data_IF_122807159186
#
_entry.id   IF_122807159186
#
_cell.length_a   1.000
_cell.length_b   1.000
_cell.length_c   1.000
_cell.angle_alpha   90.00
_cell.angle_beta   90.00
_cell.angle_gamma   90.00
#
_symmetry.space_group_name_H-M   'P 1'
#
loop_
_entity.id
_entity.type
_entity.pdbx_description
1 polymer ?
#
# COMPACT_ATOMS: atom_id res chain seq x y z
N UNK A 1 3.21 29.03 -2.91
CA UNK A 1 2.13 28.30 -3.04
C UNK A 1 2.20 27.12 -3.78
N UNK A 2 2.60 26.52 -3.88
CA UNK A 2 3.36 25.40 -4.72
C UNK A 2 2.79 24.09 -5.02
N UNK A 3 2.26 23.88 -5.76
CA UNK A 3 1.55 22.48 -5.71
C UNK A 3 2.73 21.54 -5.52
N UNK A 4 2.50 21.09 -3.91
CA UNK A 4 3.31 19.76 -3.91
C UNK A 4 3.13 18.61 -4.87
N UNK A 5 3.60 18.17 -4.69
CA UNK A 5 3.69 16.55 -5.11
C UNK A 5 2.55 15.97 -6.02
N UNK A 6 2.32 16.93 -7.36
CA UNK A 6 1.31 16.20 -7.82
C UNK A 6 2.03 15.85 -9.32
N UNK A 7 2.51 14.41 -8.49
CA UNK A 7 3.29 13.64 -9.68
C UNK A 7 2.07 12.87 -10.28
N UNK A 8 0.82 12.01 -9.96
CA UNK A 8 0.38 11.44 -10.46
C UNK A 8 -0.80 11.96 -11.11
N UNK A 9 -1.12 13.40 -11.48
CA UNK A 9 -2.28 13.41 -12.21
C UNK A 9 -3.80 13.73 -11.17
N UNK A 10 -3.43 13.61 -10.31
CA UNK A 10 -4.70 14.03 -9.76
C UNK A 10 -4.57 15.62 -9.64
N UNK A 11 -5.90 16.12 -9.98
CA UNK A 11 -6.14 17.21 -9.85
C UNK A 11 -6.37 17.86 -8.32
N UNK A 12 -5.28 17.44 -7.58
CA UNK A 12 -4.69 17.64 -6.54
C UNK A 12 -5.31 18.89 -5.50
N UNK A 13 -5.54 19.65 -6.29
CA UNK A 13 -6.23 21.34 -5.63
C UNK A 13 -7.43 20.20 -4.49
N UNK A 14 -7.82 19.71 -4.38
CA UNK A 14 -8.76 19.41 -3.64
C UNK A 14 -7.65 18.66 -2.50
N UNK A 15 -7.18 17.61 -2.83
CA UNK A 15 -5.80 16.98 -1.89
C UNK A 15 -5.60 17.84 -1.14
N UNK A 16 -4.90 19.42 -1.82
CA UNK A 16 -4.09 20.20 -0.90
C UNK A 16 -4.99 21.16 0.04
N UNK A 17 -6.15 21.29 -0.56
CA UNK A 17 -7.09 22.20 0.48
C UNK A 17 -7.36 21.33 1.45
N UNK A 18 -7.68 19.71 1.36
CA UNK A 18 -7.59 19.06 2.76
C UNK A 18 -6.55 19.11 3.75
N UNK A 19 -5.44 19.35 3.26
CA UNK A 19 -3.91 19.23 4.07
C UNK A 19 -3.92 20.57 4.56
N UNK A 20 -4.46 21.47 4.02
CA UNK A 20 -4.35 22.93 4.39
C UNK A 20 -5.83 23.26 5.23
N UNK A 21 -6.44 22.94 5.00
CA UNK A 21 -7.87 23.55 6.00
C UNK A 21 -8.02 21.93 7.05
N UNK A 22 -6.69 21.31 7.26
CA UNK A 22 -6.94 19.28 7.99
C UNK A 22 -8.07 20.44 9.11
N UNK A 23 -7.68 21.07 9.63
CA UNK A 23 -8.31 21.43 11.49
C UNK A 23 -10.03 21.39 11.30
N UNK A 24 -10.73 21.38 10.43
CA UNK A 24 -11.81 21.36 10.20
C UNK A 24 -12.53 20.01 9.17
N UNK A 25 -11.09 19.52 8.79
CA UNK A 25 -12.12 18.34 8.26
C UNK A 25 -11.32 16.86 8.61
N UNK A 26 -11.90 15.93 9.35
CA UNK A 26 -11.26 14.48 10.21
C UNK A 26 -10.73 13.99 8.75
N UNK A 27 -11.16 14.60 7.21
CA UNK A 27 -10.81 13.41 6.03
C UNK A 27 -9.11 13.93 5.70
N UNK A 28 -8.51 15.06 6.71
CA UNK A 28 -7.09 15.52 6.65
C UNK A 28 -6.17 14.55 6.78
N UNK A 29 -4.94 14.26 6.48
CA UNK A 29 -3.73 13.85 7.20
C UNK A 29 -3.18 13.74 8.71
N UNK A 30 -3.91 15.21 9.26
CA UNK A 30 -3.99 15.75 10.90
C UNK A 30 -2.62 16.45 10.84
N UNK A 31 -1.84 16.85 9.88
CA UNK A 31 -1.14 17.84 9.73
C UNK A 31 -1.17 18.99 9.12
N UNK A 32 -0.53 20.14 9.53
CA UNK A 32 -0.17 21.85 8.99
C UNK A 32 0.40 21.25 7.64
N UNK A 33 0.26 22.30 6.84
CA UNK A 33 1.30 22.44 5.68
C UNK A 33 2.29 22.18 6.11
N UNK A 34 2.72 23.48 7.02
CA UNK A 34 4.17 23.14 7.85
C UNK A 34 4.45 22.02 8.08
N UNK A 35 4.07 21.39 8.62
CA UNK A 35 4.21 20.08 9.64
C UNK A 35 4.44 18.81 8.21
N UNK A 36 3.80 19.28 6.94
CA UNK A 36 3.48 18.38 6.38
C UNK A 36 5.25 18.36 4.94
N UNK A 37 5.52 19.87 5.07
CA UNK A 37 6.49 20.52 3.97
C UNK A 37 7.65 19.76 4.88
N UNK A 38 7.83 20.10 6.20
CA UNK A 38 9.44 19.23 7.11
C UNK A 38 9.12 18.05 6.71
N UNK A 39 8.26 17.40 6.95
CA UNK A 39 8.02 15.89 6.82
C UNK A 39 8.97 15.52 5.72
N UNK A 40 8.48 16.17 4.35
CA UNK A 40 8.53 15.63 3.39
C UNK A 40 10.33 16.27 3.26
N UNK A 41 10.38 17.33 3.38
CA UNK A 41 12.26 17.81 3.08
C UNK A 41 12.64 16.65 4.12
N UNK A 42 12.61 16.63 5.28
CA UNK A 42 13.26 15.76 6.24
C UNK A 42 13.51 14.18 4.81
N UNK A 43 12.31 13.45 4.23
CA UNK A 43 12.08 12.00 3.58
C UNK A 43 13.12 12.80 2.62
N UNK A 44 13.02 13.69 1.84
CA UNK A 44 13.73 13.62 0.61
C UNK A 44 15.34 14.06 1.08
N UNK A 45 15.56 14.52 2.16
CA UNK A 45 17.26 14.80 2.62
C UNK A 45 17.52 13.76 2.98
N UNK A 46 16.65 12.29 3.66
CA UNK A 46 16.65 11.24 3.66
C UNK A 46 17.41 10.27 2.93
N UNK A 47 16.65 9.94 1.20
CA UNK A 47 16.59 10.00 0.18
C UNK A 47 17.85 10.41 -0.56
N UNK A 48 17.88 11.34 -0.40
CA UNK A 48 19.63 11.83 -1.12
C UNK A 48 20.87 11.77 -0.34
N UNK A 49 20.43 11.13 1.09
CA UNK A 49 21.68 11.64 1.88
C UNK A 49 22.43 10.03 1.85
N UNK A 50 21.16 9.17 1.92
CA UNK A 50 21.36 7.28 2.38
C UNK A 50 20.74 6.62 0.55
N UNK A 51 20.93 7.60 -0.50
CA UNK A 51 20.66 6.49 -1.79
C UNK A 51 19.01 5.87 -2.12
N UNK A 52 17.85 6.65 -0.93
CA UNK A 52 16.56 5.81 -1.22
C UNK A 52 16.35 5.44 0.22
N UNK A 53 15.07 4.28 0.10
CA UNK A 53 14.72 3.56 1.02
C UNK A 53 14.50 2.25 0.48
N UNK A 54 13.82 1.52 1.67
CA UNK A 54 13.57 0.05 1.32
C UNK A 54 12.11 0.07 1.49
N UNK A 55 11.33 -0.95 0.98
CA UNK A 55 9.91 -0.69 0.70
C UNK A 55 9.81 -2.76 1.05
N UNK A 56 9.09 -3.05 1.73
CA UNK A 56 8.13 -4.00 1.50
C UNK A 56 7.88 -5.04 -0.10
N UNK A 57 8.54 -6.26 -0.22
CA UNK A 57 8.24 -6.81 -1.33
C UNK A 57 6.88 -6.85 -1.21
N UNK A 58 5.83 -7.53 -0.37
CA UNK A 58 4.79 -7.37 -0.55
C UNK A 58 4.03 -6.59 0.83
N UNK A 59 2.61 -6.31 0.39
CA UNK A 59 2.03 -5.75 1.66
C UNK A 59 2.46 -5.97 2.55
N UNK A 60 1.62 -5.40 4.12
CA UNK A 60 2.13 -5.75 4.99
C UNK A 60 1.02 -6.86 5.81
N UNK A 61 1.44 -8.15 6.08
CA UNK A 61 0.98 -9.09 6.25
C UNK A 61 0.67 -9.68 7.72
N UNK A 62 -0.53 -10.63 8.00
CA UNK A 62 -0.37 -11.01 9.40
C UNK A 62 -0.21 -12.79 8.99
N UNK A 63 0.98 -13.40 9.83
CA UNK A 63 1.36 -14.75 9.51
C UNK A 63 0.66 -15.63 9.94
N UNK A 64 0.25 -16.59 9.35
CA UNK A 64 -0.72 -17.87 9.85
C UNK A 64 -1.90 -17.28 10.56
N UNK A 65 -2.65 -16.47 10.46
CA UNK A 65 -3.49 -15.99 11.30
C UNK A 65 -4.67 -15.05 10.48
N UNK A 66 -5.87 -15.44 10.30
CA UNK A 66 -6.63 -14.05 9.68
C UNK A 66 -7.20 -13.68 10.88
N UNK A 67 -7.09 -12.20 10.57
CA UNK A 67 -7.19 -11.12 11.40
C UNK A 67 -8.68 -10.62 11.43
N UNK A 68 -9.60 -11.06 12.89
CA UNK A 68 -11.43 -10.93 12.86
C UNK A 68 -11.66 -9.63 13.72
N UNK A 69 -10.65 -8.85 14.46
CA UNK A 69 -11.15 -8.08 14.93
C UNK A 69 -9.06 -7.28 15.32
N UNK A 70 -9.95 -5.54 15.88
CA UNK A 70 -8.55 -4.86 16.08
C UNK A 70 -7.92 -5.29 17.82
N UNK A 71 -8.28 -6.05 18.60
CA UNK A 71 -7.88 -6.93 19.78
C UNK A 71 -7.01 -7.48 20.06
N UNK A 72 -6.48 -8.01 19.26
CA UNK A 72 -5.28 -8.64 19.42
C UNK A 72 -4.08 -7.80 17.82
N UNK A 73 -3.50 -7.32 18.29
CA UNK A 73 -2.18 -6.86 17.31
C UNK A 73 -0.93 -7.76 17.18
N UNK A 74 -0.38 -8.22 16.17
CA UNK A 74 0.63 -9.09 15.97
C UNK A 74 1.97 -7.88 15.49
N UNK A 75 2.73 -8.42 15.13
CA UNK A 75 4.01 -7.55 14.58
C UNK A 75 3.59 -7.79 13.35
N UNK A 76 3.43 -7.08 12.15
CA UNK A 76 3.03 -7.58 10.95
C UNK A 76 4.66 -8.19 9.91
N UNK A 77 4.09 -9.20 9.53
CA UNK A 77 4.96 -9.90 7.97
C UNK A 77 5.41 -9.00 6.82
N UNK A 78 6.33 -9.17 6.06
CA UNK A 78 6.35 -8.94 4.69
C UNK A 78 6.95 -9.85 4.10
N UNK A 79 5.89 -11.05 3.61
CA UNK A 79 5.98 -12.08 3.24
C UNK A 79 5.04 -12.49 2.02
N UNK A 80 4.95 -13.46 1.44
CA UNK A 80 4.25 -14.22 0.90
C UNK A 80 3.55 -14.95 1.20
N UNK A 81 2.09 -14.90 0.59
CA UNK A 81 0.97 -15.81 1.22
C UNK A 81 0.30 -15.43 2.93
N UNK A 82 1.18 -14.24 3.24
CA UNK A 82 0.41 -13.98 4.47
C UNK A 82 -0.61 -13.19 4.10
N UNK A 83 -1.76 -13.14 5.27
CA UNK A 83 -2.93 -12.47 5.11
C UNK A 83 -3.61 -11.58 5.48
N UNK A 84 -3.86 -10.14 5.05
CA UNK A 84 -4.17 -9.03 4.96
C UNK A 84 -4.13 -8.44 6.59
N UNK A 85 -3.18 -7.55 6.35
CA UNK A 85 -3.22 -6.97 7.96
C UNK A 85 -4.57 -5.88 8.28
N UNK A 86 -5.53 -6.66 7.98
CA UNK A 86 -7.01 -5.68 8.23
C UNK A 86 -7.00 -5.46 9.92
N UNK A 87 -8.39 -4.76 10.28
CA UNK A 87 -8.40 -4.53 11.51
C UNK A 87 -7.54 -3.92 12.72
N UNK A 88 -7.14 -2.60 11.86
CA UNK A 88 -6.06 -1.80 12.31
C UNK A 88 -6.38 -0.41 12.52
N UNK A 89 -5.81 0.36 13.53
CA UNK A 89 -6.29 1.84 13.59
C UNK A 89 -5.09 2.42 12.77
N UNK A 90 -4.43 3.66 12.25
CA UNK A 90 -3.90 4.19 11.29
C UNK A 90 -2.51 4.46 13.00
N UNK A 91 -3.12 4.66 13.97
CA UNK A 91 -2.52 5.01 15.12
C UNK A 91 -1.65 3.39 15.28
N UNK A 92 -1.99 2.32 15.62
CA UNK A 92 -2.05 1.00 15.82
C UNK A 92 -0.81 0.42 14.51
N UNK A 93 -1.24 1.43 13.26
CA UNK A 93 -0.97 0.40 12.37
C UNK A 93 0.75 1.25 11.95
N UNK A 94 0.90 2.36 12.75
CA UNK A 94 2.28 2.89 12.97
C UNK A 94 3.33 2.50 13.99
N UNK A 95 2.28 2.04 15.04
CA UNK A 95 3.12 1.42 16.25
C UNK A 95 3.40 -0.10 15.92
N UNK A 96 2.74 -0.75 15.33
CA UNK A 96 2.84 -2.08 14.47
C UNK A 96 4.26 -2.03 13.67
N UNK A 97 3.75 -1.58 12.67
CA UNK A 97 5.12 -1.03 11.52
C UNK A 97 6.53 -0.95 11.81
N UNK A 98 6.29 -0.02 13.11
CA UNK A 98 7.71 0.51 13.28
C UNK A 98 8.54 -0.95 14.39
N UNK A 99 7.65 -1.93 14.20
CA UNK A 99 7.83 -3.13 15.16
C UNK A 99 8.80 -3.98 14.13
N UNK A 100 8.70 -4.04 13.45
CA UNK A 100 9.33 -5.07 12.15
C UNK A 100 10.68 -4.28 12.18
N UNK A 101 11.66 -5.04 12.98
CA UNK A 101 12.88 -4.26 13.19
C UNK A 101 13.36 -5.91 13.15
N UNK A 102 14.59 -5.22 11.72
CA UNK A 102 15.53 -6.45 11.63
C UNK A 102 17.08 -6.29 12.10
N UNK A 103 17.10 -5.67 13.40
CA UNK A 103 18.47 -4.57 14.02
C UNK A 103 18.82 -3.13 13.17
N UNK A 104 19.34 -3.47 12.37
CA UNK A 104 19.98 -2.43 11.40
C UNK A 104 19.33 -1.62 10.94
N UNK A 105 18.40 -1.34 10.73
CA UNK A 105 17.01 -0.57 10.16
C UNK A 105 16.03 -0.23 10.52
N UNK A 106 15.18 0.55 11.06
CA UNK A 106 14.53 1.10 11.20
C UNK A 106 13.59 1.10 10.15
N UNK A 107 12.34 0.76 10.64
CA UNK A 107 10.80 0.17 10.19
C UNK A 107 9.52 0.95 10.38
N UNK A 108 8.97 1.70 9.23
CA UNK A 108 7.39 2.35 9.68
C UNK A 108 6.50 2.01 8.73
N UNK A 109 5.57 2.75 9.06
CA UNK A 109 4.57 2.53 8.24
C UNK A 109 4.69 4.09 6.94
N UNK A 110 4.60 3.14 6.00
CA UNK A 110 4.85 4.18 4.20
C UNK A 110 3.77 5.86 4.33
N UNK A 111 5.04 6.85 4.02
CA UNK A 111 4.50 8.09 4.30
C UNK A 111 3.75 8.24 2.73
N UNK A 112 2.76 9.27 2.29
CA UNK A 112 2.26 9.32 1.28
C UNK A 112 3.71 9.99 0.16
N UNK A 113 4.62 10.91 0.58
CA UNK A 113 6.29 10.88 0.00
C UNK A 113 6.23 10.12 -0.70
N UNK A 114 6.74 8.39 0.22
CA UNK A 114 7.68 7.63 0.10
C UNK A 114 6.39 6.69 -0.87
N UNK A 115 4.86 6.58 -1.26
CA UNK A 115 4.34 6.36 -1.62
C UNK A 115 4.33 6.87 -3.01
N UNK A 116 4.52 8.58 -3.52
CA UNK A 116 4.48 9.07 -4.43
C UNK A 116 6.18 8.59 -5.26
N UNK A 117 7.14 8.20 -4.69
CA UNK A 117 8.15 7.90 -4.96
C UNK A 117 8.55 6.62 -5.47
N UNK A 118 7.50 5.50 -4.98
CA UNK A 118 7.29 4.57 -5.40
C UNK A 118 6.67 3.87 -6.56
N UNK A 119 5.25 5.10 -6.79
CA UNK A 119 4.62 5.03 -8.36
C UNK A 119 5.58 5.77 -9.38
N UNK A 120 6.31 6.94 -8.72
CA UNK A 120 7.34 7.32 -9.64
C UNK A 120 8.49 5.79 -10.01
N UNK A 121 8.95 5.66 -9.09
CA UNK A 121 9.95 4.56 -9.40
C UNK A 121 9.27 3.71 -10.50
N UNK A 122 8.10 3.54 -10.44
CA UNK A 122 7.53 2.43 -11.67
C UNK A 122 7.19 3.07 -12.57
N UNK A 123 6.69 4.15 -12.89
CA UNK A 123 6.68 5.19 -14.00
C UNK A 123 7.68 5.16 -14.72
N UNK A 124 8.63 5.25 -14.35
CA UNK A 124 10.23 5.38 -15.02
C UNK A 124 11.04 3.94 -15.49
N UNK A 125 11.17 3.29 -14.17
CA UNK A 125 11.19 1.41 -14.47
C UNK A 125 10.81 0.59 -15.51
N UNK A 126 9.16 0.54 -15.57
CA UNK A 126 8.29 -0.10 -16.35
C UNK A 126 7.64 0.64 -17.30
N UNK A 127 8.33 2.05 -17.52
CA UNK A 127 7.41 3.07 -18.58
C UNK A 127 5.91 2.78 -18.39
N UNK A 128 5.49 2.93 -16.93
CA UNK A 128 3.86 3.02 -17.07
C UNK A 128 3.28 4.66 -17.44
N UNK A 129 2.24 4.66 -17.67
CA UNK A 129 1.78 5.73 -17.82
C UNK A 129 1.51 6.58 -16.31
N UNK A 130 1.19 7.88 -16.11
CA UNK A 130 0.57 8.98 -15.05
C UNK A 130 -0.66 8.32 -15.27
N UNK A 131 -1.80 8.12 -16.03
CA UNK A 131 -3.05 7.68 -16.16
C UNK A 131 -3.29 6.10 -16.03
N UNK A 132 -1.95 5.22 -16.15
CA UNK A 132 -2.16 3.74 -15.68
C UNK A 132 -1.99 3.71 -14.38
N UNK A 133 -1.50 5.14 -13.56
CA UNK A 133 -1.11 4.63 -12.19
C UNK A 133 -2.29 4.92 -11.57
N UNK A 134 -2.53 6.10 -12.05
CA UNK A 134 -3.80 6.78 -11.44
C UNK A 134 -5.41 5.95 -11.49
N UNK A 135 -5.38 5.52 -12.28
CA UNK A 135 -6.79 4.80 -12.45
C UNK A 135 -6.82 3.35 -12.59
N UNK A 136 -8.14 2.73 -12.39
CA UNK A 136 -7.97 1.14 -11.98
C UNK A 136 -7.80 0.31 -13.49
N UNK A 137 -6.91 -0.19 -13.23
CA UNK A 137 -5.99 -0.78 -14.44
C UNK A 137 -6.47 -2.13 -14.48
N UNK A 138 -6.64 -2.90 -15.87
CA UNK A 138 -7.05 -3.70 -16.03
C UNK A 138 -6.00 -4.83 -16.06
N UNK A 139 -5.06 -4.58 -16.15
CA UNK A 139 -3.79 -5.23 -16.68
C UNK A 139 -2.60 -5.29 -15.64
N UNK A 140 -2.63 -4.69 -14.50
CA UNK A 140 -1.74 -4.69 -13.24
C UNK A 140 -2.43 -4.07 -12.31
N UNK A 141 -1.62 -4.36 -11.15
CA UNK A 141 -2.35 -3.77 -9.54
C UNK A 141 -3.53 -4.53 -9.09
N UNK A 142 -3.83 -4.36 -7.72
CA UNK A 142 -4.42 -5.37 -7.19
C UNK A 142 -6.07 -4.78 -6.83
N UNK A 143 -6.81 -4.80 -8.07
CA UNK A 143 -8.23 -3.80 -7.77
C UNK A 143 -9.48 -4.67 -7.69
N UNK A 144 -9.72 -4.46 -6.75
CA UNK A 144 -11.51 -5.32 -6.23
C UNK A 144 -11.92 -5.16 -7.70
N UNK A 145 -12.04 -4.24 -8.15
CA UNK A 145 -13.31 -4.47 -9.16
C UNK A 145 -13.24 -4.88 -10.19
N UNK A 146 -12.09 -5.53 -10.24
CA UNK A 146 -11.48 -6.17 -11.48
C UNK A 146 -11.61 -7.55 -11.57
N UNK A 147 -11.69 -8.79 -12.75
CA UNK A 147 -12.11 -9.85 -12.40
C UNK A 147 -10.47 -9.98 -13.07
N UNK A 148 -9.64 -11.36 -12.75
CA UNK A 148 -8.52 -12.00 -13.01
C UNK A 148 -8.14 -13.39 -12.57
N UNK A 149 -7.00 -14.14 -13.13
CA UNK A 149 -6.63 -15.25 -13.16
C UNK A 149 -6.25 -15.01 -11.25
N UNK A 150 -6.12 -16.07 -10.53
CA UNK A 150 -4.99 -15.79 -9.39
C UNK A 150 -4.59 -17.63 -9.43
N UNK A 151 -2.95 -17.48 -9.32
CA UNK A 151 -2.63 -18.77 -9.53
C UNK A 151 -1.54 -19.70 -7.98
N UNK A 152 -2.25 -19.23 -7.06
CA UNK A 152 -1.56 -19.64 -5.60
C UNK A 152 -1.93 -18.97 -4.37
N UNK A 153 -1.97 -19.45 -3.50
CA UNK A 153 -2.33 -18.93 -2.20
C UNK A 153 -3.56 -19.07 -1.91
N UNK A 154 -4.56 -17.68 -1.57
CA UNK A 154 -5.63 -18.19 -0.97
C UNK A 154 -6.29 -17.24 -0.84
N UNK A 155 -7.92 -17.21 -1.19
CA UNK A 155 -8.74 -16.09 -1.23
C UNK A 155 -9.79 -16.28 -0.47
N UNK A 156 -10.44 -14.84 -0.30
CA UNK A 156 -11.71 -15.06 0.75
C UNK A 156 -12.70 -14.21 -0.26
N UNK A 157 -13.89 -15.06 0.12
CA UNK A 157 -15.15 -14.01 -1.21
C UNK A 157 -15.85 -13.09 0.40
N UNK A 158 -15.56 -13.49 1.74
CA UNK A 158 -16.40 -13.08 2.70
C UNK A 158 -15.74 -12.24 3.27
N UNK A 159 -15.00 -11.13 2.88
CA UNK A 159 -14.28 -10.13 3.55
C UNK A 159 -13.55 -10.58 4.70
N UNK A 160 -12.76 -11.54 4.48
CA UNK A 160 -11.44 -12.34 5.42
C UNK A 160 -11.95 -12.87 6.09
N UNK A 161 -13.46 -13.65 6.38
CA UNK A 161 -13.71 -14.62 7.58
C UNK A 161 -12.72 -15.61 7.28
N UNK A 162 -13.33 -16.14 6.19
CA UNK A 162 -12.32 -17.52 6.24
C UNK A 162 -11.69 -17.19 4.94
N UNK A 163 -10.29 -18.36 4.44
CA UNK A 163 -9.61 -18.28 3.23
C UNK A 163 -9.93 -19.74 2.72
N UNK A 164 -9.82 -19.44 1.73
CA UNK A 164 -9.91 -20.85 0.50
C UNK A 164 -8.65 -20.99 -0.43
N UNK A 165 -7.72 -22.16 -0.47
CA UNK A 165 -6.84 -22.50 -1.11
C UNK A 165 -7.43 -22.22 -2.06
N UNK A 166 -6.17 -21.61 -3.72
CA UNK A 166 -6.66 -21.63 -4.42
C UNK A 166 -5.96 -23.15 -5.75
N UNK A 167 -7.57 -23.74 -6.04
CA UNK A 167 -7.09 -24.97 -6.40
C UNK A 167 -5.93 -24.69 -7.72
N UNK A 168 -5.21 -25.89 -8.09
CA UNK A 168 -4.50 -25.98 -9.09
C UNK A 168 -4.68 -25.67 -10.61
N UNK A 169 -6.05 -26.03 -10.08
CA UNK A 169 -6.21 -25.04 -11.83
C UNK A 169 -6.14 -23.47 -11.95
N UNK A 170 -6.00 -22.93 -11.04
CA UNK A 170 -6.23 -21.41 -10.69
C UNK A 170 -7.80 -21.42 -10.24
N UNK A 171 -7.77 -19.84 -9.58
CA UNK A 171 -9.33 -19.30 -9.52
C UNK A 171 -9.36 -18.17 -10.39
N UNK A 172 -10.43 -18.07 -11.37
CA UNK A 172 -10.76 -16.74 -11.62
C UNK A 172 -11.63 -16.08 -10.75
N UNK A 173 -11.08 -14.53 -10.27
CA UNK A 173 -11.21 -13.52 -9.17
C UNK A 173 -12.46 -12.80 -10.18
N UNK A 174 -13.50 -12.71 -9.53
CA UNK A 174 -14.74 -12.18 -10.29
C UNK A 174 -14.39 -10.20 -9.98
N UNK A 175 -14.97 -9.51 -10.66
CA UNK A 175 -14.80 -8.28 -10.72
C UNK A 175 -15.83 -7.38 -9.38
N UNK A 176 -15.90 -8.71 -8.11
CA UNK A 176 -16.46 -8.37 -7.37
C UNK A 176 -15.34 -8.09 -6.38
N UNK A 177 -15.72 -7.76 -4.63
CA UNK A 177 -14.79 -7.47 -4.05
C UNK A 177 -14.47 -9.07 -3.17
N UNK A 178 -12.86 -9.61 -3.60
CA UNK A 178 -12.24 -10.71 -2.75
C UNK A 178 -10.77 -10.10 -2.31
N UNK A 179 -10.66 -10.73 -1.26
CA UNK A 179 -9.46 -10.51 -0.64
C UNK A 179 -8.83 -11.97 -1.01
N UNK A 180 -7.26 -11.10 -0.73
CA UNK A 180 -5.96 -12.54 -1.32
C UNK A 180 -5.10 -12.48 -0.34
N UNK A 181 -4.17 -13.60 -0.02
CA UNK A 181 -3.30 -13.65 0.50
C UNK A 181 -2.14 -12.81 -0.33
N UNK A 182 -1.25 -11.87 0.18
CA UNK A 182 -0.27 -11.24 -0.37
C UNK A 182 0.41 -12.22 -1.61
N UNK A 183 0.76 -11.54 -2.42
CA UNK A 183 1.64 -12.27 -3.49
C UNK A 183 0.69 -13.19 -4.38
N UNK A 184 -0.29 -13.29 -4.16
CA UNK A 184 -1.42 -14.75 -4.67
C UNK A 184 -1.33 -14.56 -6.14
N UNK A 185 -0.96 -13.96 -6.95
CA UNK A 185 -1.46 -13.85 -8.47
C UNK A 185 0.84 -12.78 -8.89
N UNK A 186 0.59 -13.27 -9.91
CA UNK A 186 2.32 -12.81 -10.95
C UNK A 186 1.67 -11.40 -11.21
N UNK A 187 0.65 -11.18 -11.67
CA UNK A 187 -0.24 -10.26 -12.39
C UNK A 187 -0.21 -8.72 -11.77
N UNK A 188 -0.09 -9.24 -10.07
CA UNK A 188 -0.09 -7.60 -9.11
C UNK A 188 1.47 -7.62 -9.30
N UNK A 189 2.30 -8.05 -9.66
CA UNK A 189 3.61 -7.51 -9.64
C UNK A 189 4.08 -6.75 -10.46
N UNK A 190 5.46 -5.99 -10.24
CA UNK A 190 5.97 -4.81 -11.35
C UNK A 190 6.87 -4.59 -10.18
N UNK A 191 8.20 -4.48 -10.85
CA UNK A 191 9.31 -4.59 -10.01
C UNK A 191 9.72 -4.96 -8.85
N UNK A 192 9.64 -6.36 -8.90
CA UNK A 192 9.34 -7.33 -8.22
C UNK A 192 8.63 -7.08 -6.81
N UNK A 193 7.90 -5.70 -6.64
CA UNK A 193 6.49 -5.54 -5.73
C UNK A 193 5.33 -6.03 -5.85
N UNK A 194 5.17 -6.36 -5.41
CA UNK A 194 3.10 -7.39 -5.22
C UNK A 194 2.41 -5.90 -4.93
N UNK A 195 0.92 -6.63 -4.98
CA UNK A 195 -0.12 -5.97 -4.87
C UNK A 195 -0.30 -4.78 -4.55
N UNK A 196 0.53 -3.88 -5.23
CA UNK A 196 0.52 -1.94 -5.36
C UNK A 196 -0.93 -2.17 -6.12
N UNK A 197 -1.83 -0.96 -5.52
CA UNK A 197 -2.80 -0.35 -5.92
C UNK A 197 -2.46 0.88 -6.43
N UNK A 198 -2.59 1.23 -7.39
CA UNK A 198 -2.54 2.94 -7.54
C UNK A 198 -3.45 3.62 -7.35
#
# INVERSE_FOLDING_TARGET
GTTPVDSFGSSSTTYYVRIDNKLNDNRGCGLTYSEYNSLKEIMLSSVYRNGGFWIGQYEAGSDGVVRKSNSELTIPVIKEGAYPYNYITCSDAQIQSSKINSGNYTSSLMFGIQWDLVLKHLQVGEGMSASSLTSNSSDWGNYANIGFNISKGEYSTNYGSSFNPVPETGYTKPSSAVLLTMGATERNRKMNIYDIAG
#
